data_IF_404521212892
#
_entry.id   IF_404521212892
#
_cell.length_a   1.000
_cell.length_b   1.000
_cell.length_c   1.000
_cell.angle_alpha   90.00
_cell.angle_beta   90.00
_cell.angle_gamma   90.00
#
_symmetry.space_group_name_H-M   'P 1'
#
loop_
_entity.id
_entity.type
_entity.pdbx_description
1 polymer ?
#
# COMPACT_ATOMS: atom_id res chain seq x y z
N UNK A 1 -60.51 -40.58 43.69
CA UNK A 1 -59.75 -40.63 43.13
C UNK A 1 -59.34 -39.71 41.81
N UNK A 2 -57.91 -39.25 41.49
CA UNK A 2 -57.38 -38.74 39.93
C UNK A 2 -56.12 -38.87 40.09
N UNK A 3 -55.41 -39.46 39.63
CA UNK A 3 -53.56 -39.32 39.89
C UNK A 3 -53.77 -38.38 39.00
N UNK A 4 -52.56 -37.57 39.85
CA UNK A 4 -51.39 -36.34 38.74
C UNK A 4 -50.36 -37.17 38.52
N UNK A 5 -50.20 -37.53 37.38
CA UNK A 5 -49.40 -37.94 36.59
C UNK A 5 -47.93 -36.72 36.83
N UNK A 6 -46.67 -36.69 37.69
CA UNK A 6 -45.39 -35.82 37.13
C UNK A 6 -44.54 -36.65 36.41
N UNK A 7 -44.68 -36.36 35.23
CA UNK A 7 -43.70 -36.78 34.17
C UNK A 7 -42.54 -36.65 34.55
N UNK A 8 -41.80 -37.76 34.81
CA UNK A 8 -40.01 -37.68 34.95
C UNK A 8 -39.07 -37.07 33.91
N UNK A 9 -39.04 -35.98 34.08
CA UNK A 9 -38.05 -35.48 33.07
C UNK A 9 -36.35 -36.21 33.31
N UNK A 10 -36.14 -36.68 32.56
CA UNK A 10 -34.76 -37.44 32.52
C UNK A 10 -33.31 -36.24 32.40
N UNK A 11 -32.93 -35.62 33.47
CA UNK A 11 -31.96 -35.23 33.53
C UNK A 11 -30.46 -35.71 33.13
N UNK A 12 -30.17 -36.23 31.71
CA UNK A 12 -28.76 -36.74 31.47
C UNK A 12 -28.02 -35.90 32.25
N UNK A 13 -27.28 -36.43 33.34
CA UNK A 13 -26.04 -36.18 34.18
C UNK A 13 -25.04 -36.78 33.38
N UNK A 14 -24.37 -35.37 33.16
CA UNK A 14 -23.16 -35.32 32.24
C UNK A 14 -21.80 -36.04 33.37
N UNK A 15 -21.63 -37.08 33.74
CA UNK A 15 -20.51 -38.06 34.49
C UNK A 15 -18.85 -37.39 34.03
N UNK A 16 -18.87 -35.83 34.38
CA UNK A 16 -17.36 -35.65 34.44
C UNK A 16 -16.74 -36.36 35.78
N UNK A 17 -16.03 -37.66 35.09
CA UNK A 17 -15.03 -38.28 35.95
C UNK A 17 -13.83 -37.13 36.26
N UNK A 18 -14.07 -36.40 37.47
CA UNK A 18 -12.75 -35.81 37.96
C UNK A 18 -12.03 -37.00 38.59
N UNK A 19 -11.12 -37.07 37.37
CA UNK A 19 -9.72 -37.63 37.80
C UNK A 19 -9.19 -36.73 38.96
N UNK A 20 -9.31 -37.46 40.06
CA UNK A 20 -9.00 -36.86 41.42
C UNK A 20 -7.06 -36.27 40.85
N UNK A 21 -7.03 -34.76 40.92
CA UNK A 21 -5.86 -34.44 40.79
C UNK A 21 -5.10 -34.79 42.85
N UNK A 22 -4.12 -35.37 42.20
CA UNK A 22 -3.37 -35.63 43.34
C UNK A 22 -2.17 -34.74 43.46
N UNK A 23 -2.70 -34.22 45.24
CA UNK A 23 -1.83 -32.77 45.39
C UNK A 23 0.07 -33.08 45.60
N UNK A 24 0.72 -32.66 44.60
CA UNK A 24 1.97 -33.46 44.81
C UNK A 24 2.56 -33.98 43.78
N UNK A 25 1.72 -34.08 42.61
CA UNK A 25 2.45 -34.32 41.03
C UNK A 25 2.67 -32.98 39.91
N UNK A 26 4.17 -32.73 40.47
CA UNK A 26 4.27 -31.58 39.69
C UNK A 26 4.28 -32.26 37.88
N UNK A 27 3.60 -31.53 37.17
CA UNK A 27 3.53 -31.86 35.76
C UNK A 27 4.98 -31.75 34.98
N UNK A 28 5.34 -32.85 34.53
CA UNK A 28 6.74 -33.20 33.64
C UNK A 28 6.44 -31.45 33.21
N UNK A 29 7.95 -31.10 33.18
CA UNK A 29 7.92 -29.47 32.33
C UNK A 29 8.51 -30.00 31.03
N UNK A 30 7.11 -30.33 29.82
CA UNK A 30 7.71 -30.54 28.74
C UNK A 30 8.66 -29.60 27.31
N UNK A 31 9.39 -28.83 28.48
CA UNK A 31 10.15 -27.88 27.41
C UNK A 31 10.61 -26.77 28.36
N UNK A 32 11.76 -26.44 28.23
CA UNK A 32 12.81 -25.25 28.73
C UNK A 32 12.48 -23.95 28.05
N UNK A 33 12.06 -22.85 27.58
CA UNK A 33 12.48 -21.65 27.20
C UNK A 33 13.35 -20.97 27.51
N UNK A 34 14.69 -20.58 27.44
CA UNK A 34 15.72 -20.17 27.65
C UNK A 34 15.46 -18.87 27.34
N UNK A 35 15.30 -17.74 28.03
CA UNK A 35 15.90 -16.21 27.29
C UNK A 35 16.64 -15.57 27.50
N UNK A 36 17.89 -15.63 26.14
CA UNK A 36 19.16 -15.02 26.17
C UNK A 36 18.90 -13.24 26.06
N UNK A 37 19.56 -12.42 26.78
CA UNK A 37 18.94 -10.98 27.03
C UNK A 37 19.72 -10.07 26.08
N UNK A 38 20.78 -10.91 25.56
CA UNK A 38 21.60 -10.12 24.69
C UNK A 38 20.99 -9.71 22.97
N UNK A 39 20.56 -8.52 23.34
CA UNK A 39 19.64 -7.99 21.95
C UNK A 39 20.50 -8.89 20.86
N UNK A 40 19.53 -9.45 19.93
CA UNK A 40 20.33 -9.95 18.45
C UNK A 40 19.36 -9.47 17.56
N UNK A 41 19.11 -8.39 17.34
CA UNK A 41 18.96 -7.13 16.43
C UNK A 41 17.93 -5.96 17.39
N UNK A 42 18.11 -5.23 16.70
CA UNK A 42 17.05 -4.25 17.21
C UNK A 42 15.64 -4.01 16.52
N UNK A 43 14.63 -3.67 17.73
CA UNK A 43 13.11 -3.87 17.53
C UNK A 43 12.59 -2.48 17.18
N UNK A 44 12.82 -2.14 15.58
CA UNK A 44 12.22 -0.72 15.34
C UNK A 44 10.48 -0.75 15.12
N UNK A 45 10.10 0.42 14.99
CA UNK A 45 8.29 0.64 14.96
C UNK A 45 8.50 -0.07 13.55
N UNK A 46 9.29 -0.20 12.04
CA UNK A 46 8.86 -0.49 11.27
C UNK A 46 8.42 -2.24 11.12
N UNK A 47 8.36 -2.78 12.75
CA UNK A 47 7.67 -4.07 12.96
C UNK A 47 6.69 -4.33 13.17
N UNK A 48 6.02 -2.93 13.10
CA UNK A 48 4.45 -2.76 13.74
C UNK A 48 3.92 -1.71 12.47
N UNK A 49 4.10 -2.74 11.46
CA UNK A 49 3.40 -2.15 10.05
C UNK A 49 1.94 -2.57 9.81
N UNK A 50 1.74 -1.67 8.85
CA UNK A 50 -0.06 -1.99 8.18
C UNK A 50 0.04 -1.65 6.75
N UNK A 51 -0.83 -2.27 6.07
CA UNK A 51 -1.17 -1.78 4.56
C UNK A 51 -2.19 -1.01 4.36
N UNK A 52 -2.30 0.30 3.81
CA UNK A 52 -3.52 0.83 3.21
C UNK A 52 -3.82 0.66 2.14
N UNK A 53 -4.73 0.28 1.18
CA UNK A 53 -5.48 -0.16 -0.26
C UNK A 53 -6.12 1.00 -0.38
N UNK A 54 -5.81 2.03 -1.70
CA UNK A 54 -6.76 2.21 -2.38
C UNK A 54 -7.87 2.00 -2.44
N UNK A 55 -8.49 1.09 -2.46
CA UNK A 55 -9.27 0.58 -2.27
C UNK A 55 -9.98 0.76 -1.91
N UNK A 56 -9.73 1.72 -0.49
CA UNK A 56 -10.24 1.91 1.27
C UNK A 56 -11.45 2.84 0.55
N UNK A 57 -12.51 2.85 1.03
CA UNK A 57 -13.59 3.71 0.55
C UNK A 57 -12.91 5.28 1.36
N UNK A 58 -13.47 6.03 0.94
CA UNK A 58 -12.97 7.71 1.63
C UNK A 58 -14.31 7.77 2.42
N UNK A 59 -15.59 7.22 2.70
CA UNK A 59 -16.07 7.00 3.70
C UNK A 59 -15.49 6.57 5.00
N UNK A 60 -14.88 5.63 5.21
CA UNK A 60 -14.42 4.75 6.43
C UNK A 60 -12.88 5.86 6.87
N UNK A 61 -12.12 6.93 6.53
CA UNK A 61 -11.28 7.63 6.61
C UNK A 61 -12.05 8.70 7.88
N UNK A 62 -12.10 8.08 9.25
CA UNK A 62 -12.66 9.24 10.05
C UNK A 62 -11.73 9.22 11.51
N UNK A 63 -12.23 9.93 12.52
CA UNK A 63 -10.97 10.31 13.06
C UNK A 63 -11.42 8.83 14.47
N UNK A 64 -12.05 8.24 14.61
CA UNK A 64 -11.95 6.99 15.50
C UNK A 64 -10.93 6.30 14.54
N UNK A 65 -11.09 5.88 13.89
CA UNK A 65 -9.89 4.67 12.82
C UNK A 65 -8.76 5.67 12.54
N UNK A 66 -8.05 6.52 12.73
CA UNK A 66 -7.37 7.60 12.59
C UNK A 66 -6.43 7.59 14.13
N UNK A 67 -7.31 7.77 15.39
CA UNK A 67 -7.03 7.48 16.87
C UNK A 67 -7.09 5.86 16.93
N UNK A 68 -6.97 4.94 16.04
CA UNK A 68 -6.66 3.45 16.64
C UNK A 68 -5.78 3.08 15.83
N UNK A 69 -5.15 3.64 15.00
CA UNK A 69 -4.07 3.51 13.76
C UNK A 69 -3.23 3.95 14.97
N UNK A 70 -3.00 5.58 15.21
CA UNK A 70 -1.83 6.06 15.65
C UNK A 70 -1.47 4.93 16.85
N UNK A 71 -2.09 4.13 17.65
CA UNK A 71 -1.80 2.94 19.31
C UNK A 71 -1.27 1.83 18.52
N UNK A 72 -2.19 1.73 17.24
CA UNK A 72 -1.66 0.30 16.90
C UNK A 72 -0.35 -0.07 15.48
N UNK A 73 0.15 1.47 14.56
CA UNK A 73 1.25 1.11 13.97
C UNK A 73 1.86 2.43 13.84
N UNK A 74 3.31 2.47 13.66
CA UNK A 74 4.17 3.23 13.30
C UNK A 74 4.17 3.66 11.58
N UNK A 75 4.12 2.36 11.15
CA UNK A 75 4.32 2.29 9.99
C UNK A 75 3.00 2.22 8.41
N UNK A 76 3.00 2.63 7.35
CA UNK A 76 1.70 2.65 6.89
C UNK A 76 2.23 2.48 4.88
N UNK A 77 1.92 1.51 4.80
CA UNK A 77 2.42 1.04 2.84
C UNK A 77 1.28 1.11 2.07
N UNK A 78 0.86 2.14 1.10
CA UNK A 78 0.45 2.75 0.53
C UNK A 78 0.88 2.56 -1.20
N UNK A 79 -0.51 2.71 -2.31
CA UNK A 79 -1.55 2.41 -1.78
C UNK A 79 -1.33 0.51 -2.05
N UNK A 80 -0.31 0.06 -1.79
CA UNK A 80 -0.20 -1.07 -1.84
C UNK A 80 -0.64 -2.62 -2.66
N UNK A 81 -0.47 -3.56 -2.54
CA UNK A 81 -0.66 -4.78 -3.04
C UNK A 81 -1.19 -4.45 -4.57
N UNK A 82 -1.68 -5.57 -5.06
CA UNK A 82 -1.86 -6.14 -6.28
C UNK A 82 -2.46 -4.59 -7.22
N UNK A 83 -3.12 -4.18 -6.38
CA UNK A 83 -3.69 -2.63 -7.04
C UNK A 83 -2.81 -1.45 -7.81
N UNK A 84 -1.74 -1.41 -6.75
CA UNK A 84 -0.80 -0.38 -6.91
C UNK A 84 -0.46 -0.27 -8.35
N UNK A 85 0.05 -1.41 -9.20
CA UNK A 85 0.49 -1.84 -10.44
C UNK A 85 -0.79 -1.55 -11.60
N UNK A 86 -1.62 -0.80 -11.26
CA UNK A 86 -2.64 -0.96 -12.46
C UNK A 86 -3.29 1.23 -11.90
N UNK A 87 -2.61 1.62 -11.06
CA UNK A 87 -2.94 2.91 -10.32
C UNK A 87 -2.55 3.68 -10.90
N UNK A 88 -3.02 4.42 -11.95
CA UNK A 88 -2.75 5.71 -11.79
C UNK A 88 -3.56 6.95 -11.44
N UNK A 89 -2.57 7.42 -9.70
CA UNK A 89 -2.89 8.12 -9.39
C UNK A 89 -2.65 9.39 -9.42
N UNK A 90 -2.33 10.17 -10.69
CA UNK A 90 -2.23 11.41 -11.21
C UNK A 90 -4.04 11.67 -11.52
N UNK A 91 -4.55 10.64 -12.43
CA UNK A 91 -5.82 10.83 -13.27
C UNK A 91 -6.82 10.68 -11.82
N UNK A 92 -6.37 9.43 -10.99
CA UNK A 92 -7.06 9.52 -9.60
C UNK A 92 -7.00 10.93 -8.32
N UNK A 93 -5.82 11.74 -8.42
CA UNK A 93 -5.82 12.98 -7.70
C UNK A 93 -6.97 14.10 -8.45
N UNK A 94 -6.46 13.85 -9.70
CA UNK A 94 -7.29 15.54 -10.55
C UNK A 94 -8.57 15.18 -11.48
N UNK A 95 -9.06 13.75 -11.25
CA UNK A 95 -10.61 13.35 -12.12
C UNK A 95 -11.19 14.06 -11.21
N UNK A 96 -12.14 15.21 -11.93
CA UNK A 96 -13.83 15.25 -11.32
C UNK A 96 -14.74 14.75 -12.12
N UNK A 97 -14.67 13.69 -12.57
CA UNK A 97 -15.56 12.51 -13.36
C UNK A 97 -14.86 11.14 -12.70
N UNK A 98 -15.69 10.01 -12.19
CA UNK A 98 -14.97 8.98 -11.51
C UNK A 98 -14.79 8.48 -13.05
N UNK A 99 -12.85 7.75 -13.49
CA UNK A 99 -12.76 6.89 -14.42
C UNK A 99 -12.51 7.94 -15.62
N UNK A 100 -12.56 9.15 -15.32
CA UNK A 100 -11.54 10.17 -16.43
C UNK A 100 -10.00 9.62 -16.53
N UNK A 101 -9.48 9.63 -17.52
CA UNK A 101 -7.81 9.86 -17.08
C UNK A 101 -7.88 11.52 -17.65
N UNK A 102 -7.59 12.09 -16.62
CA UNK A 102 -7.03 12.95 -16.68
C UNK A 102 -5.59 13.81 -17.11
N UNK A 103 -4.75 12.12 -16.49
CA UNK A 103 -2.82 12.44 -16.48
C UNK A 103 -2.85 11.16 -16.88
N UNK A 104 -1.82 10.96 -17.66
CA UNK A 104 -0.89 9.35 -17.48
C UNK A 104 -1.92 8.56 -18.11
N UNK A 105 -1.49 7.30 -16.74
CA UNK A 105 -2.68 6.32 -16.63
C UNK A 105 -3.69 6.30 -16.16
N UNK A 106 -4.73 5.94 -16.83
CA UNK A 106 -6.06 5.95 -15.93
C UNK A 106 -5.78 5.71 -14.37
N UNK A 107 -6.96 6.26 -13.62
CA UNK A 107 -7.13 6.25 -12.25
C UNK A 107 -6.86 4.24 -11.62
N UNK A 108 -7.99 3.69 -12.90
CA UNK A 108 -8.20 2.28 -12.52
C UNK A 108 -8.95 1.54 -13.59
N UNK A 109 -8.43 0.37 -14.24
CA UNK A 109 -9.36 0.15 -15.24
C UNK A 109 -10.63 -0.01 -14.42
N UNK A 110 -11.67 0.50 -16.38
CA UNK A 110 -12.68 0.92 -15.73
C UNK A 110 -13.82 -0.38 -15.53
N UNK A 111 -13.26 -1.81 -16.04
CA UNK A 111 -13.93 -3.22 -16.41
C UNK A 111 -13.15 -4.05 -14.91
N UNK A 112 -12.82 -3.12 -14.16
CA UNK A 112 -12.52 -3.87 -12.91
C UNK A 112 -13.46 -3.29 -11.62
N UNK A 113 -13.76 -1.94 -11.85
CA UNK A 113 -14.62 -1.05 -10.93
C UNK A 113 -15.39 -0.23 -11.52
N UNK A 114 -16.81 0.01 -10.94
CA UNK A 114 -17.42 1.17 -11.19
C UNK A 114 -17.35 2.42 -10.15
N UNK A 115 -16.04 3.24 -10.71
CA UNK A 115 -16.38 4.26 -9.59
C UNK A 115 -16.77 5.17 -9.39
N UNK A 116 -18.24 5.28 -10.00
CA UNK A 116 -19.10 6.52 -10.35
C UNK A 116 -19.79 5.78 -8.76
N UNK A 117 -19.74 4.53 -8.44
CA UNK A 117 -20.74 4.11 -7.31
C UNK A 117 -19.25 3.79 -6.17
N UNK A 118 -18.35 3.37 -6.43
CA UNK A 118 -17.33 3.35 -5.24
C UNK A 118 -15.82 3.60 -5.61
N UNK A 119 -16.10 5.22 -5.56
CA UNK A 119 -14.71 5.99 -5.55
C UNK A 119 -13.15 5.07 -4.80
N UNK A 120 -12.28 5.88 -5.77
CA UNK A 120 -10.98 5.13 -5.05
C UNK A 120 -10.00 6.15 -3.94
N UNK A 121 -9.50 5.94 -3.34
CA UNK A 121 -9.03 6.73 -2.42
C UNK A 121 -7.98 7.96 -2.90
N UNK A 122 -7.65 8.63 -2.84
CA UNK A 122 -6.95 9.96 -3.37
C UNK A 122 -5.72 10.35 -2.32
N UNK A 123 -4.89 10.35 -3.05
CA UNK A 123 -3.56 10.59 -2.24
C UNK A 123 -3.41 11.84 -1.25
N UNK A 124 -4.31 12.48 -1.65
CA UNK A 124 -4.52 13.64 -0.66
C UNK A 124 -5.49 13.40 0.29
N UNK A 125 -6.54 12.51 0.19
CA UNK A 125 -7.31 12.05 0.93
C UNK A 125 -6.30 11.18 2.17
N UNK A 126 -5.64 10.37 1.61
CA UNK A 126 -4.94 9.33 2.48
C UNK A 126 -4.07 9.83 3.06
N UNK A 127 -2.88 11.18 2.77
CA UNK A 127 -2.56 12.80 3.33
C UNK A 127 -3.02 13.33 4.72
N UNK A 128 -4.26 13.48 4.35
CA UNK A 128 -5.69 14.19 5.30
C UNK A 128 -5.50 13.03 6.16
N UNK A 129 -5.49 11.74 6.17
CA UNK A 129 -6.30 10.84 6.88
C UNK A 129 -4.85 10.45 8.22
N UNK A 130 -4.15 10.49 7.16
CA UNK A 130 -2.95 9.48 7.86
C UNK A 130 -1.89 10.80 8.81
N UNK A 131 -1.88 12.01 8.36
CA UNK A 131 -1.65 13.18 9.24
C UNK A 131 -2.38 13.24 10.82
N UNK A 132 -3.59 12.93 10.63
CA UNK A 132 -4.68 12.75 12.06
C UNK A 132 -4.13 11.60 12.65
N UNK A 133 -3.20 10.48 12.24
CA UNK A 133 -2.84 9.63 13.53
C UNK A 133 -1.59 9.53 13.88
N UNK A 134 -1.21 10.68 13.48
CA UNK A 134 0.11 11.41 14.27
C UNK A 134 1.68 11.24 13.46
N UNK A 135 2.76 10.77 13.85
CA UNK A 135 3.99 10.79 12.74
C UNK A 135 3.65 9.30 12.26
N UNK A 136 3.29 8.94 11.05
CA UNK A 136 3.58 7.59 10.64
C UNK A 136 4.62 8.05 9.52
N UNK A 137 5.81 6.74 9.59
CA UNK A 137 6.58 6.70 8.42
C UNK A 137 5.90 5.82 7.38
N UNK A 138 5.82 6.46 6.01
CA UNK A 138 5.05 5.73 5.43
C UNK A 138 6.01 5.29 3.79
N UNK A 139 5.19 4.49 3.59
CA UNK A 139 5.95 3.76 1.98
C UNK A 139 5.26 3.59 1.14
N UNK A 140 5.40 4.23 0.39
CA UNK A 140 4.38 4.56 -1.49
C UNK A 140 5.00 3.83 -2.42
N UNK A 141 4.22 2.65 -2.79
CA UNK A 141 4.14 2.05 -3.65
C UNK A 141 4.08 2.52 -5.25
N UNK A 142 4.92 2.22 -5.59
CA UNK A 142 4.90 2.81 -7.59
C UNK A 142 4.57 2.18 -8.61
N UNK A 143 3.90 2.80 -9.84
CA UNK A 143 3.09 1.89 -10.77
C UNK A 143 4.59 1.62 -11.47
N UNK A 144 4.37 0.06 -11.33
CA UNK A 144 5.67 0.28 -12.16
C UNK A 144 5.66 -0.04 -14.00
N UNK A 145 4.31 -0.25 -14.22
CA UNK A 145 3.54 -0.25 -15.42
C UNK A 145 3.45 1.33 -16.20
N UNK A 146 3.38 2.40 -15.07
CA UNK A 146 3.43 3.89 -15.33
C UNK A 146 4.88 4.34 -15.73
N UNK A 147 4.75 5.39 -16.80
CA UNK A 147 5.90 6.62 -16.66
C UNK A 147 6.89 6.33 -15.59
N UNK A 148 8.53 6.59 -15.80
CA UNK A 148 8.87 7.15 -15.02
C UNK A 148 8.85 8.48 -14.49
N UNK A 149 8.47 9.48 -15.49
CA UNK A 149 8.05 10.79 -14.93
C UNK A 149 6.42 10.84 -13.96
N UNK A 150 5.68 9.85 -14.39
CA UNK A 150 4.61 9.94 -13.73
C UNK A 150 4.90 9.52 -12.02
N UNK A 151 5.68 8.23 -11.69
CA UNK A 151 5.81 7.93 -10.85
C UNK A 151 6.88 9.38 -9.91
N UNK A 152 7.71 9.78 -10.43
CA UNK A 152 8.56 11.32 -10.50
C UNK A 152 7.45 12.64 -9.62
N UNK A 153 6.39 12.49 -10.82
CA UNK A 153 5.66 13.77 -10.62
C UNK A 153 4.35 13.17 -9.16
N UNK A 154 4.63 11.90 -8.99
CA UNK A 154 4.14 11.42 -7.64
C UNK A 154 4.84 12.25 -6.17
N UNK A 155 6.38 11.54 -6.64
CA UNK A 155 7.47 12.25 -5.02
C UNK A 155 7.30 13.66 -5.26
N UNK A 156 7.26 14.45 -6.63
CA UNK A 156 6.88 15.92 -6.57
C UNK A 156 5.46 16.21 -5.75
N UNK A 157 4.55 15.44 -5.80
CA UNK A 157 2.82 15.70 -5.29
C UNK A 157 3.04 15.51 -3.44
N UNK A 158 3.89 14.39 -3.42
CA UNK A 158 4.57 14.52 -2.01
C UNK A 158 5.23 15.14 -0.95
N UNK A 159 6.39 15.11 -1.73
CA UNK A 159 7.66 15.67 -1.14
C UNK A 159 7.96 17.35 -1.86
N UNK A 160 7.58 17.69 -2.87
CA UNK A 160 7.98 18.91 -3.32
C UNK A 160 7.44 19.96 -2.71
N UNK A 161 8.35 21.28 -2.88
CA UNK A 161 8.11 22.62 -2.93
C UNK A 161 7.08 23.01 -3.98
N UNK A 162 6.15 24.29 -3.58
CA UNK A 162 5.16 24.73 -4.75
C UNK A 162 6.26 26.14 -5.57
N UNK A 163 7.33 26.33 -4.86
CA UNK A 163 8.33 27.57 -5.74
C UNK A 163 9.35 26.26 -6.41
N UNK A 164 9.70 25.24 -6.42
CA UNK A 164 10.44 24.27 -7.20
C UNK A 164 10.15 24.65 -8.62
N UNK A 165 11.40 25.11 -9.26
CA UNK A 165 11.23 25.35 -10.68
C UNK A 165 12.02 23.80 -11.55
N UNK A 166 12.41 22.95 -10.79
CA UNK A 166 12.72 21.24 -11.40
C UNK A 166 12.04 20.89 -11.88
N UNK A 167 12.40 20.35 -13.63
CA UNK A 167 11.64 19.91 -14.39
C UNK A 167 11.26 18.31 -14.79
N UNK A 168 10.05 17.83 -14.67
CA UNK A 168 9.77 16.74 -14.53
C UNK A 168 9.88 16.02 -16.04
N UNK A 169 9.74 17.07 -16.59
CA UNK A 169 9.18 16.78 -18.27
C UNK A 169 8.47 16.03 -18.83
N UNK A 170 8.85 15.68 -20.08
CA UNK A 170 7.56 15.18 -21.54
C UNK A 170 7.99 13.66 -21.11
N UNK A 171 6.82 12.39 -20.95
CA UNK A 171 7.30 10.93 -20.72
C UNK A 171 7.16 10.55 -22.52
N UNK A 172 7.56 9.18 -22.53
CA UNK A 172 7.81 8.77 -23.79
C UNK A 172 6.31 8.48 -25.01
N UNK A 173 5.05 8.97 -23.86
CA UNK A 173 3.87 8.75 -24.38
C UNK A 173 3.09 10.57 -24.96
N UNK A 174 4.57 11.42 -24.58
CA UNK A 174 3.81 12.92 -24.85
C UNK A 174 3.25 13.59 -23.62
N UNK A 175 3.00 12.84 -22.31
CA UNK A 175 2.84 13.36 -21.82
C UNK A 175 3.75 14.42 -20.77
N UNK A 176 3.71 16.12 -20.97
CA UNK A 176 4.62 16.84 -20.09
C UNK A 176 4.09 16.58 -18.45
N UNK A 177 4.89 16.25 -17.87
CA UNK A 177 5.05 16.33 -16.60
C UNK A 177 4.99 17.46 -15.64
N UNK A 178 5.69 18.86 -16.31
CA UNK A 178 5.68 19.65 -15.65
C UNK A 178 6.83 20.06 -14.76
N UNK A 179 6.50 20.70 -13.19
CA UNK A 179 7.43 20.77 -12.49
C UNK A 179 7.18 20.42 -11.43
N UNK A 180 8.48 20.59 -10.32
CA UNK A 180 8.12 19.53 -9.30
C UNK A 180 6.91 20.85 -8.21
N UNK A 181 7.45 22.11 -8.83
CA UNK A 181 6.20 22.91 -8.02
C UNK A 181 4.98 22.89 -8.47
N UNK A 182 4.82 22.48 -10.12
CA UNK A 182 3.53 22.33 -10.17
C UNK A 182 2.47 21.64 -9.28
N UNK A 183 3.07 20.04 -8.86
CA UNK A 183 2.57 18.81 -8.52
C UNK A 183 2.78 19.51 -7.06
N UNK A 184 3.17 20.09 -6.67
CA UNK A 184 3.54 20.75 -5.02
C UNK A 184 2.57 21.00 -4.87
N UNK A 185 1.86 22.27 -5.66
CA UNK A 185 1.15 23.17 -5.78
C UNK A 185 -0.43 22.43 -6.21
N UNK A 186 -0.81 21.42 -6.60
CA UNK A 186 -1.73 20.65 -7.07
C UNK A 186 -1.84 20.14 -5.43
N UNK A 187 -0.54 19.36 -4.38
CA UNK A 187 -1.17 18.99 -3.08
C UNK A 187 -1.80 20.15 -2.08
N UNK A 188 -0.81 20.88 -2.48
CA UNK A 188 -1.36 22.13 -1.65
C UNK A 188 -2.58 22.94 -1.77
N UNK A 189 -3.30 22.71 -3.34
CA UNK A 189 -4.61 23.13 -3.84
C UNK A 189 -5.48 21.85 -3.01
N UNK A 190 -5.17 20.51 -2.82
CA UNK A 190 -5.83 19.67 -2.32
C UNK A 190 -5.97 19.55 -0.97
N UNK A 191 -5.06 20.47 -0.16
CA UNK A 191 -5.43 20.49 1.23
C UNK A 191 -4.29 19.99 2.33
N UNK A 192 -3.26 19.91 1.37
CA UNK A 192 -2.00 19.15 2.44
C UNK A 192 -1.11 20.53 1.90
N UNK A 193 -0.54 21.16 2.76
CA UNK A 193 0.10 22.13 2.95
C UNK A 193 1.01 21.83 3.11
N UNK A 194 1.44 21.06 3.48
CA UNK A 194 3.10 20.43 4.01
C UNK A 194 3.76 19.06 3.36
N UNK A 195 4.57 19.17 2.97
CA UNK A 195 5.14 18.26 2.38
C UNK A 195 5.06 16.67 3.46
N UNK A 196 5.19 15.52 2.90
CA UNK A 196 4.87 14.56 3.76
C UNK A 196 6.00 13.78 4.44
N UNK A 197 7.23 14.10 3.52
CA UNK A 197 8.48 13.77 4.04
C UNK A 197 8.81 11.97 3.68
N UNK A 198 8.26 11.91 2.95
CA UNK A 198 8.40 9.89 2.23
C UNK A 198 9.69 9.97 1.64
N UNK A 199 10.27 9.30 2.62
CA UNK A 199 11.89 9.09 2.38
C UNK A 199 11.76 7.15 1.64
N UNK A 200 10.64 6.37 1.65
CA UNK A 200 10.21 4.91 1.43
C UNK A 200 9.61 5.37 0.63
N UNK A 201 9.97 4.26 -0.33
CA UNK A 201 9.20 4.09 -1.96
C UNK A 201 9.25 2.62 -2.38
N UNK A 202 8.64 2.14 -2.98
CA UNK A 202 8.60 0.83 -3.29
C UNK A 202 8.10 0.75 -5.22
N UNK A 203 9.10 0.09 -5.93
CA UNK A 203 8.75 -0.01 -7.20
C UNK A 203 8.07 -1.43 -7.44
N UNK A 204 7.13 -1.29 -8.08
CA UNK A 204 5.66 -2.34 -8.21
C UNK A 204 5.19 -2.98 -7.18
N UNK A 205 4.41 -4.00 -7.67
CA UNK A 205 4.11 -5.11 -6.48
C UNK A 205 4.03 -6.28 -7.26
N UNK A 206 4.69 -7.34 -7.02
CA UNK A 206 5.15 -8.57 -7.21
C UNK A 206 4.97 -8.59 -8.40
N UNK A 207 5.58 -7.70 -9.26
CA UNK A 207 5.91 -8.34 -10.63
C UNK A 207 6.40 -9.32 -11.39
N UNK A 208 7.28 -9.91 -10.66
CA UNK A 208 7.82 -11.11 -11.34
C UNK A 208 7.15 -12.19 -11.35
N UNK A 209 5.98 -12.20 -10.54
CA UNK A 209 5.01 -13.12 -10.53
C UNK A 209 3.99 -12.88 -10.61
N UNK A 210 3.61 -11.89 -11.48
CA UNK A 210 2.46 -10.83 -12.16
C UNK A 210 2.03 -11.93 -13.38
N UNK A 211 1.07 -11.56 -14.14
CA UNK A 211 0.38 -11.40 -15.32
C UNK A 211 0.87 -10.86 -16.81
N UNK A 212 1.30 -11.38 -17.41
CA UNK A 212 1.79 -10.37 -18.54
C UNK A 212 2.25 -11.03 -19.85
N UNK A 213 3.16 -11.07 -20.66
CA UNK A 213 3.68 -11.31 -21.54
C UNK A 213 4.23 -13.04 -21.26
N UNK A 214 4.83 -13.52 -22.59
CA UNK A 214 4.65 -15.39 -22.31
C UNK A 214 5.57 -15.82 -21.71
N UNK A 215 6.37 -14.85 -20.55
CA UNK A 215 7.34 -15.13 -19.65
C UNK A 215 6.90 -14.97 -18.11
N UNK A 216 5.33 -14.46 -18.22
CA UNK A 216 5.15 -13.91 -16.56
C UNK A 216 3.74 -15.36 -16.74
N UNK A 217 3.00 -15.41 -15.56
CA UNK A 217 2.32 -16.63 -14.89
C UNK A 217 0.77 -16.25 -15.59
N UNK A 218 0.17 -17.23 -16.78
CA UNK A 218 -1.48 -16.78 -17.32
C UNK A 218 -2.44 -16.57 -15.70
N UNK A 219 -2.00 -17.40 -14.72
CA UNK A 219 -3.21 -17.48 -13.51
C UNK A 219 -2.67 -16.54 -12.48
N UNK A 220 -1.59 -15.79 -12.83
CA UNK A 220 -1.26 -14.47 -11.85
C UNK A 220 -2.22 -13.65 -11.80
N UNK A 221 -2.15 -12.19 -10.66
CA UNK A 221 -3.44 -11.30 -11.04
C UNK A 221 -2.79 -9.92 -10.97
N UNK A 222 -1.22 -9.77 -10.76
CA UNK A 222 -1.12 -8.67 -11.43
C UNK A 222 -0.37 -8.52 -12.78
N UNK A 223 -1.25 -7.16 -13.40
CA UNK A 223 -1.05 -6.78 -14.57
C UNK A 223 0.76 -6.45 -14.66
N UNK A 224 1.36 -7.00 -15.13
CA UNK A 224 3.14 -7.05 -14.93
C UNK A 224 3.32 -6.85 -17.03
N UNK A 225 4.18 -5.56 -17.14
CA UNK A 225 4.83 -5.82 -18.53
C UNK A 225 6.22 -6.80 -18.45
N UNK A 226 6.43 -7.18 -17.91
CA UNK A 226 8.22 -7.75 -17.29
C UNK A 226 7.34 -9.00 -16.38
N UNK A 227 7.97 -10.60 -16.28
CA UNK A 227 8.36 -11.03 -14.98
C UNK A 227 9.53 -11.33 -15.09
N UNK A 228 10.32 -10.80 -16.05
CA UNK A 228 11.59 -11.22 -15.85
C UNK A 228 13.02 -10.31 -15.30
N UNK A 229 13.49 -10.64 -14.49
CA UNK A 229 14.14 -9.72 -13.41
C UNK A 229 15.12 -8.49 -14.46
N UNK A 230 15.91 -9.13 -15.13
CA UNK A 230 16.56 -8.40 -15.75
C UNK A 230 15.92 -7.26 -16.62
N UNK A 231 14.77 -7.17 -17.55
CA UNK A 231 14.07 -6.44 -17.60
C UNK A 231 13.27 -5.85 -16.64
N UNK A 232 12.79 -6.36 -15.52
CA UNK A 232 12.26 -5.31 -14.44
C UNK A 232 13.17 -4.16 -14.12
N UNK A 233 14.43 -4.51 -13.58
CA UNK A 233 15.69 -3.88 -13.43
C UNK A 233 16.51 -3.05 -14.58
N UNK A 234 16.29 -2.98 -15.93
CA UNK A 234 17.11 -2.40 -16.75
C UNK A 234 15.86 -2.02 -17.75
N UNK A 235 14.62 -2.10 -17.66
CA UNK A 235 13.83 -1.53 -18.51
C UNK A 235 13.83 -2.36 -19.89
N UNK A 236 12.50 -2.31 -20.81
CA UNK A 236 12.29 -3.02 -21.86
C UNK A 236 11.59 -2.00 -23.14
N UNK A 237 12.41 -2.14 -24.47
CA UNK A 237 11.76 -1.80 -25.20
C UNK A 237 12.16 -0.05 -25.82
N UNK A 238 11.98 0.75 -26.19
CA UNK A 238 12.08 2.47 -26.52
C UNK A 238 10.72 3.23 -27.50
N UNK A 239 11.51 4.59 -27.09
CA UNK A 239 10.15 5.39 -27.73
C UNK A 239 8.64 5.10 -26.88
N UNK A 240 8.05 4.76 -27.68
CA UNK A 240 6.60 5.17 -27.31
C UNK A 240 5.71 3.93 -26.35
N UNK A 241 6.60 2.85 -26.98
CA UNK A 241 6.80 1.39 -26.00
C UNK A 241 7.19 1.28 -25.51
N UNK A 242 8.50 1.84 -24.31
CA UNK A 242 9.53 1.85 -23.43
C UNK A 242 8.95 1.63 -21.99
N UNK A 243 8.80 0.41 -21.45
CA UNK A 243 8.61 0.33 -20.09
C UNK A 243 9.75 0.46 -19.29
N UNK A 244 9.58 1.61 -18.37
CA UNK A 244 10.78 1.84 -17.33
C UNK A 244 11.29 1.00 -16.50
N UNK A 245 12.52 0.48 -16.62
CA UNK A 245 13.02 -0.47 -15.60
C UNK A 245 13.05 0.52 -14.16
N UNK A 246 13.39 -0.35 -12.90
CA UNK A 246 13.92 -0.06 -12.20
C UNK A 246 15.14 1.03 -11.54
N UNK A 247 15.91 0.82 -12.16
CA UNK A 247 17.03 1.85 -12.33
C UNK A 247 17.00 2.98 -12.37
N UNK A 248 16.59 2.95 -13.73
CA UNK A 248 16.29 4.93 -14.50
C UNK A 248 14.95 5.28 -13.52
N UNK A 249 13.94 4.59 -13.55
CA UNK A 249 12.99 4.81 -12.31
C UNK A 249 13.56 5.57 -11.21
N UNK A 250 14.43 4.86 -10.58
CA UNK A 250 14.83 5.17 -9.20
C UNK A 250 15.67 6.31 -9.31
N UNK A 251 16.36 6.25 -10.48
CA UNK A 251 17.70 7.50 -10.97
C UNK A 251 16.90 8.83 -10.85
N UNK A 252 15.64 8.57 -11.94
CA UNK A 252 14.70 9.92 -12.08
C UNK A 252 14.02 10.48 -10.73
N UNK A 253 13.88 9.32 -9.85
CA UNK A 253 13.34 9.95 -8.65
C UNK A 253 13.78 10.45 -7.79
N UNK A 254 15.39 10.04 -7.63
CA UNK A 254 16.35 10.69 -6.86
C UNK A 254 16.84 12.54 -7.10
N UNK A 255 16.43 12.12 -8.85
CA UNK A 255 16.44 13.59 -9.46
C UNK A 255 16.04 14.88 -9.10
N UNK A 256 14.40 14.31 -8.48
CA UNK A 256 13.64 15.33 -7.77
C UNK A 256 13.74 15.25 -6.28
N UNK A 257 13.98 13.96 -5.75
CA UNK A 257 14.05 14.18 -4.45
C UNK A 257 15.85 13.56 -4.19
N UNK A 258 16.66 13.58 -3.47
CA UNK A 258 17.68 12.72 -3.52
C UNK A 258 17.43 11.95 -2.28
N UNK A 259 16.41 12.57 -1.23
CA UNK A 259 16.37 11.66 0.02
C UNK A 259 15.68 10.55 -0.37
N UNK A 260 15.04 10.06 -1.51
CA UNK A 260 14.22 9.21 -1.53
C UNK A 260 14.83 7.51 -1.88
N UNK A 261 15.00 7.08 -0.79
CA UNK A 261 14.95 5.49 -1.21
C UNK A 261 14.10 4.82 -1.84
N UNK A 262 14.51 4.13 -2.83
CA UNK A 262 13.47 2.93 -3.80
C UNK A 262 13.54 1.77 -3.57
N UNK A 263 12.90 0.77 -2.84
CA UNK A 263 13.02 -0.67 -3.14
C UNK A 263 12.24 -1.55 -3.73
N UNK A 264 12.54 -2.59 -4.66
CA UNK A 264 11.70 -3.25 -5.17
C UNK A 264 11.45 -4.28 -3.88
N UNK A 265 9.70 -4.63 -4.51
CA UNK A 265 8.78 -5.26 -3.46
C UNK A 265 9.19 -6.76 -3.40
N UNK A 266 10.38 -7.63 -3.24
CA UNK A 266 11.14 -8.74 -2.92
C UNK A 266 10.99 -9.28 -2.00
#
# INVERSE_FOLDING_TARGET
MRARRIVAGVATAILVVAAACTPGETQPTVGTIRVDSRPLLDFGPEKWGTNASFFLHPSFLNEQLASRGSQATGFMRFPGGIAAQDWGWASCELSSTPGEVTYGTPCYPAELRDLSSDPLLKVSEFFRWVKQMGPQRLVITLNANATMNENAALVAFTNGSPSDTTVIGVDQHGVDWQTVGFWAQKRVDAGVTEPMDVTLWEFGNETIGGKGPAACLDYAWETAWTCNPVEFYDGLGSGAERHNGYAETTAKLKSIDPTVRVRDSR
#
